data_IF_891061742704
#
_entry.id   IF_891061742704
#
_cell.length_a   1.000
_cell.length_b   1.000
_cell.length_c   1.000
_cell.angle_alpha   90.00
_cell.angle_beta   90.00
_cell.angle_gamma   90.00
#
_symmetry.space_group_name_H-M   'P 1'
#
loop_
_entity.id
_entity.type
_entity.pdbx_description
1 polymer ?
#
# COMPACT_ATOMS: atom_id res chain seq x y z
N UNK A 1 -6.36 -23.69 -31.89
CA UNK A 1 -7.92 -24.58 -32.42
C UNK A 1 -8.39 -25.07 -31.27
N UNK A 2 -7.96 -26.04 -30.22
CA UNK A 2 -8.38 -26.11 -29.15
C UNK A 2 -9.35 -25.01 -28.49
N UNK A 3 -8.66 -23.73 -27.85
CA UNK A 3 -8.92 -23.06 -27.44
C UNK A 3 -10.08 -22.12 -27.83
N UNK A 4 -10.55 -22.65 -29.22
CA UNK A 4 -11.75 -21.65 -29.73
C UNK A 4 -13.18 -22.33 -29.44
N UNK A 5 -13.31 -24.07 -28.42
CA UNK A 5 -14.10 -24.66 -28.39
C UNK A 5 -15.06 -25.27 -29.60
N UNK A 6 -14.25 -25.26 -30.77
CA UNK A 6 -14.94 -25.64 -32.13
C UNK A 6 -14.57 -27.07 -32.41
N UNK A 7 -15.43 -27.60 -32.75
CA UNK A 7 -15.95 -28.54 -33.46
C UNK A 7 -14.40 -29.20 -34.58
N UNK A 8 -13.35 -30.10 -34.15
CA UNK A 8 -12.45 -30.39 -35.22
C UNK A 8 -12.86 -31.15 -36.59
N UNK A 9 -13.87 -31.73 -36.49
CA UNK A 9 -14.51 -32.57 -37.25
C UNK A 9 -15.09 -32.13 -38.40
N UNK A 10 -15.59 -30.99 -38.19
CA UNK A 10 -16.20 -29.66 -39.19
C UNK A 10 -15.31 -29.27 -39.59
N UNK A 11 -14.16 -28.21 -38.75
CA UNK A 11 -13.45 -27.25 -38.99
C UNK A 11 -12.19 -27.91 -40.24
N UNK A 12 -11.99 -29.45 -40.15
CA UNK A 12 -11.38 -29.93 -40.86
C UNK A 12 -11.32 -30.28 -42.45
N UNK A 13 -12.49 -30.05 -42.53
CA UNK A 13 -13.65 -29.63 -43.83
C UNK A 13 -14.13 -28.37 -44.50
N UNK A 14 -13.24 -27.45 -43.46
CA UNK A 14 -13.94 -26.24 -44.06
C UNK A 14 -12.67 -25.69 -44.99
N UNK A 15 -12.32 -24.49 -45.50
CA UNK A 15 -11.46 -23.67 -46.07
C UNK A 15 -10.14 -22.90 -45.28
N UNK A 16 -9.77 -22.81 -45.89
CA UNK A 16 -7.87 -22.22 -44.56
C UNK A 16 -8.71 -21.31 -43.98
N UNK A 17 -9.20 -19.97 -44.59
CA UNK A 17 -9.73 -19.07 -44.13
C UNK A 17 -11.00 -19.13 -42.51
N UNK A 18 -11.64 -19.96 -42.98
CA UNK A 18 -12.26 -20.54 -41.41
C UNK A 18 -11.33 -21.06 -40.66
N UNK A 19 -10.66 -21.58 -40.95
CA UNK A 19 -9.80 -22.30 -39.57
C UNK A 19 -8.75 -20.96 -39.42
N UNK A 20 -8.86 -20.18 -39.58
CA UNK A 20 -7.63 -18.91 -39.20
C UNK A 20 -8.81 -18.26 -38.34
N UNK A 21 -9.64 -17.88 -39.02
CA UNK A 21 -10.37 -17.01 -37.98
C UNK A 21 -11.23 -17.89 -36.44
N UNK A 22 -11.59 -18.94 -36.70
CA UNK A 22 -11.33 -20.18 -35.44
C UNK A 22 -10.03 -20.01 -34.76
N UNK A 23 -8.55 -19.76 -35.40
CA UNK A 23 -7.87 -20.03 -34.36
C UNK A 23 -7.63 -18.73 -33.27
N UNK A 24 -7.91 -17.53 -34.54
CA UNK A 24 -8.07 -16.35 -34.31
C UNK A 24 -8.73 -16.10 -32.61
N UNK A 25 -10.43 -16.66 -32.94
CA UNK A 25 -11.09 -16.40 -31.59
C UNK A 25 -10.34 -17.02 -30.09
N UNK A 26 -9.48 -18.19 -30.77
CA UNK A 26 -9.04 -19.14 -29.67
C UNK A 26 -7.70 -18.11 -28.84
N UNK A 27 -6.98 -17.43 -29.75
CA UNK A 27 -5.81 -16.98 -29.09
C UNK A 27 -6.85 -15.34 -28.73
N UNK A 28 -7.48 -15.03 -28.80
CA UNK A 28 -8.07 -13.66 -28.06
C UNK A 28 -8.50 -13.70 -27.19
N UNK A 29 -8.75 -15.72 -26.40
CA UNK A 29 -9.46 -15.79 -24.83
C UNK A 29 -8.08 -15.80 -24.40
N UNK A 30 -6.83 -15.70 -24.55
CA UNK A 30 -5.58 -16.14 -23.91
C UNK A 30 -4.87 -15.01 -23.25
N UNK A 31 -5.83 -13.68 -24.16
CA UNK A 31 -4.96 -12.80 -23.81
C UNK A 31 -5.69 -12.17 -22.45
N UNK A 32 -7.23 -12.28 -22.17
CA UNK A 32 -7.17 -12.23 -20.81
C UNK A 32 -6.92 -12.72 -19.68
N UNK A 33 -6.58 -14.16 -20.13
CA UNK A 33 -6.06 -15.17 -18.91
C UNK A 33 -4.67 -14.87 -18.75
N UNK A 34 -3.62 -14.61 -19.89
CA UNK A 34 -2.22 -13.89 -19.22
C UNK A 34 -2.42 -12.92 -18.40
N UNK A 35 -3.27 -11.87 -18.98
CA UNK A 35 -3.29 -10.29 -17.94
C UNK A 35 -3.92 -10.82 -16.51
N UNK A 36 -5.03 -11.99 -16.27
CA UNK A 36 -5.63 -12.42 -15.29
C UNK A 36 -4.34 -13.18 -14.06
N UNK A 37 -3.35 -13.53 -14.83
CA UNK A 37 -2.54 -14.02 -14.52
C UNK A 37 -1.09 -13.02 -13.61
N UNK A 38 -1.02 -11.99 -14.57
CA UNK A 38 -0.45 -11.57 -13.67
C UNK A 38 -1.03 -10.69 -12.49
N UNK A 39 -1.67 -10.06 -13.26
CA UNK A 39 -2.94 -9.66 -11.94
C UNK A 39 -2.96 -9.93 -10.62
N UNK A 40 -3.65 -11.68 -10.43
CA UNK A 40 -3.44 -12.10 -9.24
C UNK A 40 -2.18 -12.41 -8.73
N UNK A 41 -1.26 -13.36 -9.11
CA UNK A 41 0.24 -13.18 -8.97
C UNK A 41 0.83 -12.06 -8.33
N UNK A 42 0.32 -10.53 -8.71
CA UNK A 42 0.90 -9.34 -8.44
C UNK A 42 -0.34 -8.94 -6.72
N UNK A 43 -1.33 -9.44 -7.11
CA UNK A 43 -2.47 -9.09 -5.76
C UNK A 43 -1.88 -9.96 -4.28
N UNK A 44 -1.22 -11.65 -4.90
CA UNK A 44 -1.19 -12.47 -4.15
C UNK A 44 0.12 -12.04 -3.47
N UNK A 45 1.44 -11.03 -4.50
CA UNK A 45 2.71 -10.90 -3.71
C UNK A 45 2.13 -9.47 -2.68
N UNK A 46 1.11 -9.06 -2.78
CA UNK A 46 0.89 -7.88 -1.47
C UNK A 46 0.41 -8.08 -0.46
N UNK A 47 -0.15 -9.34 -0.36
CA UNK A 47 -0.58 -10.36 0.61
C UNK A 47 0.65 -10.47 1.82
N UNK A 48 0.88 -9.98 2.92
CA UNK A 48 1.59 -10.46 3.92
C UNK A 48 2.12 -11.54 4.08
N UNK A 49 0.88 -13.09 4.12
CA UNK A 49 1.15 -13.89 4.67
C UNK A 49 1.90 -14.88 3.17
N UNK A 50 1.70 -14.17 2.11
CA UNK A 50 1.98 -15.21 0.87
C UNK A 50 2.98 -14.30 0.10
N UNK A 51 3.63 -13.15 0.63
CA UNK A 51 4.55 -12.49 -0.27
C UNK A 51 6.38 -13.33 0.27
N UNK A 52 6.09 -13.82 1.15
CA UNK A 52 7.39 -14.18 1.78
C UNK A 52 8.00 -15.87 0.65
N UNK A 53 6.94 -16.28 -0.26
CA UNK A 53 6.97 -16.99 -1.30
C UNK A 53 6.45 -16.49 -2.32
N UNK A 54 7.37 -16.62 -3.49
CA UNK A 54 7.35 -16.52 -4.99
C UNK A 54 6.83 -17.66 -5.24
N UNK A 55 7.16 -18.37 -5.19
CA UNK A 55 6.35 -19.56 -5.75
C UNK A 55 4.72 -19.60 -5.94
N UNK A 56 4.46 -19.44 -4.55
CA UNK A 56 2.48 -19.67 -4.32
C UNK A 56 2.26 -18.16 -5.12
N UNK A 57 2.69 -17.34 -4.83
CA UNK A 57 2.17 -16.16 -5.54
C UNK A 57 1.59 -16.41 -7.37
N UNK A 58 3.13 -17.25 -8.15
CA UNK A 58 2.88 -17.98 -9.22
C UNK A 58 2.03 -18.97 -9.38
N UNK A 59 1.80 -20.41 -8.56
CA UNK A 59 1.13 -21.10 -8.34
C UNK A 59 -0.54 -20.75 -7.81
N UNK A 60 -0.87 -19.79 -7.34
CA UNK A 60 -2.11 -18.79 -7.32
C UNK A 60 -2.44 -18.02 -8.14
N UNK A 61 -1.89 -17.36 -9.15
CA UNK A 61 -1.84 -16.56 -10.65
C UNK A 61 -2.26 -17.50 -11.55
N UNK A 62 -1.18 -18.80 -11.44
CA UNK A 62 -1.55 -19.98 -12.88
C UNK A 62 -2.89 -20.58 -12.88
N UNK A 63 -3.42 -20.91 -11.10
CA UNK A 63 -4.67 -21.20 -11.20
C UNK A 63 -6.02 -20.70 -11.36
N UNK A 64 -5.85 -18.92 -11.05
CA UNK A 64 -6.89 -18.17 -11.31
C UNK A 64 -6.55 -17.72 -12.45
N UNK A 65 -5.76 -17.77 -13.55
CA UNK A 65 -5.63 -17.26 -14.64
C UNK A 65 -6.28 -18.93 -15.70
N UNK A 66 -6.15 -20.34 -15.52
CA UNK A 66 -7.11 -21.43 -15.61
C UNK A 66 -8.70 -21.39 -15.79
N UNK A 67 -8.61 -20.65 -14.16
CA UNK A 67 -10.66 -20.18 -13.94
C UNK A 67 -10.66 -19.43 -15.62
N UNK A 68 -10.73 -18.18 -15.49
CA UNK A 68 -10.77 -17.17 -16.15
C UNK A 68 -10.47 -17.58 -17.94
N UNK A 69 -9.51 -18.29 -18.45
CA UNK A 69 -9.19 -19.27 -19.31
C UNK A 69 -10.46 -20.11 -20.02
N UNK A 70 -11.20 -20.89 -18.80
CA UNK A 70 -11.31 -22.10 -18.93
C UNK A 70 -13.68 -20.89 -18.30
N UNK A 71 -13.66 -20.13 -18.08
CA UNK A 71 -14.58 -19.35 -18.10
C UNK A 71 -14.91 -18.40 -19.97
N UNK A 72 -14.04 -17.87 -20.31
CA UNK A 72 -14.02 -16.85 -21.94
C UNK A 72 -14.06 -18.13 -22.27
N UNK A 73 -13.51 -19.47 -22.67
CA UNK A 73 -13.32 -20.59 -23.45
C UNK A 73 -14.86 -21.10 -23.46
N UNK A 74 -15.45 -20.93 -22.45
CA UNK A 74 -17.38 -21.65 -21.95
C UNK A 74 -17.71 -20.69 -22.72
N UNK A 75 -18.04 -19.09 -22.44
CA UNK A 75 -17.54 -18.47 -23.03
C UNK A 75 -17.79 -18.54 -24.48
N UNK A 76 -16.67 -18.54 -25.59
CA UNK A 76 -16.77 -18.24 -27.04
C UNK A 76 -17.23 -19.28 -27.46
N UNK A 77 -17.04 -20.58 -26.95
CA UNK A 77 -17.67 -21.58 -27.34
C UNK A 77 -19.37 -22.06 -26.96
N UNK A 78 -19.71 -21.47 -26.43
CA UNK A 78 -20.98 -21.79 -26.43
C UNK A 78 -21.75 -20.34 -27.35
N UNK A 79 -21.23 -20.11 -27.87
CA UNK A 79 -21.73 -18.09 -28.84
C UNK A 79 -21.69 -19.51 -30.04
N UNK A 80 -23.27 -19.65 -30.39
CA UNK A 80 -24.08 -20.09 -31.72
C UNK A 80 -24.49 -19.23 -32.41
N UNK A 81 -23.54 -18.35 -33.18
CA UNK A 81 -24.53 -17.74 -34.69
C UNK A 81 -25.59 -17.70 -35.55
N UNK A 82 -26.57 -17.39 -34.94
CA UNK A 82 -27.71 -17.21 -36.13
C UNK A 82 -27.65 -16.79 -37.16
N UNK A 83 -28.44 -16.96 -38.02
CA UNK A 83 -28.20 -16.39 -39.73
C UNK A 83 -28.62 -14.57 -39.64
N UNK A 84 -29.14 -13.98 -38.64
CA UNK A 84 -29.17 -12.81 -38.89
C UNK A 84 -28.78 -11.92 -37.61
N UNK A 85 -27.81 -10.73 -37.59
CA UNK A 85 -27.14 -9.77 -36.70
C UNK A 85 -28.32 -9.16 -36.09
N UNK A 86 -29.60 -9.19 -36.70
CA UNK A 86 -30.55 -7.93 -35.94
C UNK A 86 -31.43 -9.02 -34.78
N UNK A 87 -31.63 -10.70 -35.09
CA UNK A 87 -31.86 -11.33 -34.13
C UNK A 87 -31.11 -12.19 -32.93
N UNK A 88 -29.89 -11.78 -32.88
CA UNK A 88 -28.80 -11.55 -32.01
C UNK A 88 -28.69 -10.78 -30.76
N UNK A 89 -28.91 -9.31 -31.50
CA UNK A 89 -28.91 -8.51 -30.40
C UNK A 89 -30.34 -8.58 -29.60
N UNK A 90 -31.27 -9.29 -29.76
CA UNK A 90 -32.42 -9.50 -29.39
C UNK A 90 -32.67 -10.27 -28.48
N UNK A 91 -31.08 -11.21 -28.31
CA UNK A 91 -31.18 -12.16 -27.39
C UNK A 91 -30.88 -11.83 -25.98
N UNK A 92 -31.42 -12.13 -24.85
CA UNK A 92 -30.91 -11.67 -23.53
C UNK A 92 -29.73 -12.39 -23.11
N UNK A 93 -29.36 -13.65 -23.59
CA UNK A 93 -28.37 -13.94 -23.06
C UNK A 93 -26.79 -13.45 -23.80
N UNK A 94 -27.06 -12.43 -25.03
CA UNK A 94 -25.80 -11.73 -25.01
C UNK A 94 -25.58 -10.41 -24.29
N UNK A 95 -26.71 -10.15 -23.93
CA UNK A 95 -26.29 -8.80 -22.47
C UNK A 95 -26.29 -9.62 -21.39
N UNK A 96 -26.59 -10.57 -20.69
CA UNK A 96 -26.15 -11.21 -19.65
C UNK A 96 -24.64 -11.37 -19.72
N UNK A 97 -24.26 -11.31 -20.85
CA UNK A 97 -22.85 -12.04 -21.25
C UNK A 97 -21.91 -10.93 -21.20
N UNK A 98 -22.68 -9.96 -22.02
CA UNK A 98 -21.61 -8.22 -22.11
C UNK A 98 -21.31 -8.21 -20.25
N UNK A 99 -22.18 -8.19 -19.66
CA UNK A 99 -22.36 -7.72 -18.55
C UNK A 99 -21.11 -8.52 -17.47
N UNK A 100 -20.91 -10.03 -17.85
CA UNK A 100 -20.28 -10.86 -17.00
C UNK A 100 -18.83 -10.28 -17.32
N UNK A 101 -18.73 -10.06 -18.73
CA UNK A 101 -17.61 -9.69 -19.16
C UNK A 101 -16.69 -8.34 -18.82
N UNK A 102 -18.29 -6.98 -18.62
CA UNK A 102 -17.98 -6.14 -18.23
C UNK A 102 -17.10 -6.36 -15.95
N UNK A 103 -18.23 -6.66 -15.50
CA UNK A 103 -18.16 -7.18 -14.25
C UNK A 103 -16.45 -7.93 -13.93
N UNK A 104 -15.96 -8.90 -15.08
CA UNK A 104 -14.19 -9.78 -15.20
C UNK A 104 -13.71 -8.62 -15.02
N UNK A 105 -13.56 -7.61 -16.53
CA UNK A 105 -13.01 -6.74 -16.72
C UNK A 105 -12.19 -5.96 -15.42
N UNK A 106 -13.59 -5.07 -14.89
CA UNK A 106 -13.30 -4.67 -13.55
C UNK A 106 -12.68 -5.46 -12.72
N UNK A 107 -12.84 -6.29 -12.04
CA UNK A 107 -12.13 -6.76 -11.38
C UNK A 107 -10.63 -7.25 -11.67
N UNK A 108 -10.01 -7.53 -12.63
CA UNK A 108 -9.23 -7.57 -12.84
C UNK A 108 -8.01 -6.81 -13.22
N UNK A 109 -8.55 -5.95 -13.54
CA UNK A 109 -8.70 -4.10 -13.77
C UNK A 109 -7.82 -3.75 -12.18
N UNK A 110 -8.51 -4.08 -11.12
CA UNK A 110 -7.87 -3.21 -10.12
C UNK A 110 -6.54 -3.66 -9.65
N UNK A 111 -6.06 -5.16 -9.12
CA UNK A 111 -4.78 -5.42 -8.99
C UNK A 111 -3.53 -4.97 -10.18
N UNK A 112 -4.07 -4.74 -11.67
CA UNK A 112 -3.66 -3.90 -12.27
C UNK A 112 -3.13 -2.65 -12.41
N UNK A 113 -4.65 -1.95 -11.84
CA UNK A 113 -3.81 -0.25 -11.74
C UNK A 113 -2.70 -0.47 -10.36
N UNK A 114 -2.93 -1.07 -9.51
CA UNK A 114 -2.63 -1.38 -8.28
C UNK A 114 -0.80 -1.82 -9.06
N UNK A 115 -0.36 -2.37 -9.68
CA UNK A 115 0.28 -2.68 -10.29
C UNK A 115 1.09 -1.77 -11.09
N UNK A 116 0.52 -0.85 -11.95
CA UNK A 116 1.04 -0.04 -12.33
C UNK A 116 1.32 1.28 -11.68
N UNK A 117 0.81 1.68 -10.67
CA UNK A 117 0.98 2.82 -9.59
C UNK A 117 2.03 2.09 -8.11
N UNK A 118 2.55 1.39 -8.74
CA UNK A 118 3.27 0.31 -7.43
C UNK A 118 4.19 0.87 -6.94
N UNK A 119 5.23 1.77 -7.63
CA UNK A 119 6.51 2.73 -7.14
C UNK A 119 6.10 4.04 -6.33
N UNK A 120 4.75 4.80 -7.25
CA UNK A 120 4.50 5.93 -6.94
C UNK A 120 3.51 5.58 -5.50
N UNK A 121 2.86 4.30 -5.38
CA UNK A 121 2.18 4.03 -4.07
C UNK A 121 3.37 4.14 -2.83
N UNK A 122 4.38 3.01 -3.26
CA UNK A 122 5.76 2.80 -1.97
C UNK A 122 6.24 3.91 -1.60
N UNK A 123 6.56 5.04 -2.69
CA UNK A 123 6.95 6.45 -2.40
C UNK A 123 6.02 7.11 -1.35
N UNK A 124 4.78 7.25 -1.89
CA UNK A 124 3.22 7.67 -1.25
C UNK A 124 3.68 7.38 0.30
N UNK A 125 3.69 5.98 0.60
CA UNK A 125 3.40 5.60 1.69
C UNK A 125 5.26 5.55 2.71
N UNK A 126 5.88 6.27 2.19
CA UNK A 126 7.34 6.32 2.43
C UNK A 126 7.30 7.66 2.96
N UNK A 127 6.38 8.57 2.47
CA UNK A 127 6.51 9.70 2.79
C UNK A 127 5.48 9.77 3.84
N UNK A 128 4.62 9.56 3.67
CA UNK A 128 3.52 9.19 5.15
C UNK A 128 4.43 9.03 6.63
N UNK A 129 4.85 7.64 6.04
CA UNK A 129 6.08 7.53 7.07
C UNK A 129 7.02 8.46 7.65
N UNK A 130 7.55 9.18 6.73
CA UNK A 130 8.28 9.82 7.24
C UNK A 130 8.09 11.70 8.15
N UNK A 131 6.74 11.66 7.09
CA UNK A 131 5.62 12.92 7.78
C UNK A 131 4.99 12.42 9.47
N UNK A 132 4.89 11.10 9.73
CA UNK A 132 4.19 10.73 10.86
C UNK A 132 5.91 10.78 12.03
N UNK A 133 7.09 10.42 11.36
CA UNK A 133 7.91 10.25 12.26
C UNK A 133 8.95 11.64 13.04
N UNK A 134 8.53 12.34 11.92
CA UNK A 134 8.63 14.07 12.12
C UNK A 134 7.66 15.01 13.35
N UNK A 135 6.58 14.30 12.78
CA UNK A 135 5.78 15.00 13.87
C UNK A 135 5.76 14.22 15.46
N UNK A 136 5.64 12.78 15.65
CA UNK A 136 6.65 12.10 16.87
C UNK A 136 7.71 12.65 17.25
N UNK A 137 8.61 12.88 16.28
CA UNK A 137 9.94 14.24 16.93
C UNK A 137 9.80 15.24 17.42
N UNK A 138 8.97 16.18 16.65
CA UNK A 138 9.10 17.54 17.08
C UNK A 138 7.85 17.79 18.06
N UNK A 139 6.88 16.95 18.10
CA UNK A 139 6.52 16.66 19.52
C UNK A 139 7.52 16.22 21.22
N UNK A 140 7.90 15.69 20.80
CA UNK A 140 8.77 15.63 21.92
C UNK A 140 10.30 16.31 21.97
N UNK A 141 10.79 16.83 20.85
CA UNK A 141 11.89 17.96 21.27
C UNK A 141 10.58 19.26 21.74
N UNK A 142 9.71 19.49 21.32
CA UNK A 142 9.14 20.39 22.12
C UNK A 142 9.13 20.50 23.47
N UNK A 143 8.31 19.18 24.01
CA UNK A 143 8.76 18.96 25.38
C UNK A 143 10.14 18.67 26.35
N UNK A 144 11.28 18.61 25.41
CA UNK A 144 12.51 17.89 25.48
C UNK A 144 12.88 19.62 26.07
N UNK A 145 12.54 20.49 25.10
CA UNK A 145 13.23 22.17 24.66
C UNK A 145 12.45 23.00 26.53
N UNK A 146 11.30 22.44 26.46
CA UNK A 146 10.72 22.97 27.75
C UNK A 146 11.64 22.40 29.09
N UNK A 147 12.32 21.73 29.31
CA UNK A 147 12.82 20.82 30.21
C UNK A 147 14.50 21.73 30.00
N UNK A 148 14.70 22.10 28.91
CA UNK A 148 15.83 22.42 28.86
C UNK A 148 16.06 23.79 28.99
N UNK A 149 15.40 24.71 28.86
CA UNK A 149 14.56 25.78 29.31
C UNK A 149 14.59 26.46 30.77
N UNK A 150 14.26 25.00 31.48
CA UNK A 150 14.27 25.49 32.51
C UNK A 150 15.76 24.97 33.28
N UNK A 151 16.47 23.99 32.97
CA UNK A 151 17.93 24.32 32.97
C UNK A 151 18.55 25.16 32.65
N UNK A 152 18.49 25.65 31.55
CA UNK A 152 18.92 26.61 31.48
C UNK A 152 18.73 28.25 32.75
N UNK A 153 17.55 28.36 32.90
CA UNK A 153 17.33 29.15 33.79
C UNK A 153 17.65 28.79 35.17
N UNK A 154 17.51 27.70 35.58
CA UNK A 154 18.46 27.02 36.59
C UNK A 154 20.48 27.48 36.72
N UNK A 155 20.85 27.08 35.64
CA UNK A 155 22.07 27.73 35.37
C UNK A 155 22.44 29.59 35.16
N UNK A 156 21.52 29.84 34.49
CA UNK A 156 21.46 31.53 34.73
C UNK A 156 21.28 32.15 36.05
N UNK A 157 20.41 31.35 37.26
CA UNK A 157 20.86 32.01 38.57
C UNK A 157 21.95 31.54 39.24
N UNK A 158 22.53 30.07 38.72
CA UNK A 158 23.72 30.02 39.46
C UNK A 158 24.91 30.80 39.13
N UNK A 159 25.26 31.30 37.90
CA UNK A 159 25.97 32.37 37.29
C UNK A 159 26.11 33.59 37.79
N UNK A 160 24.37 34.04 37.95
CA UNK A 160 24.38 35.17 38.73
C UNK A 160 25.08 35.22 40.20
N UNK A 161 24.29 34.50 40.74
CA UNK A 161 25.24 34.07 42.81
C UNK A 161 26.54 33.56 42.37
N UNK A 162 26.75 33.36 41.62
CA UNK A 162 28.87 32.88 41.80
C UNK A 162 29.19 34.18 40.88
N UNK A 163 28.78 35.11 40.14
CA UNK A 163 29.28 36.47 40.10
C UNK A 163 29.19 37.15 41.09
N UNK A 164 27.87 37.26 41.94
CA UNK A 164 28.01 37.96 43.18
C UNK A 164 29.02 37.95 44.20
N UNK A 165 29.21 36.59 44.21
CA UNK A 165 29.92 35.64 45.43
C UNK A 165 31.53 36.33 44.64
N UNK A 166 31.85 36.00 43.54
CA UNK A 166 33.62 36.12 43.28
C UNK A 166 33.59 37.88 43.05
N UNK A 167 32.48 38.67 42.93
CA UNK A 167 32.84 40.49 43.11
C UNK A 167 32.86 40.36 44.84
N UNK A 168 32.20 39.97 45.21
CA UNK A 168 32.23 40.33 46.90
C UNK A 168 33.83 39.57 47.60
N UNK A 169 34.42 38.64 47.25
CA UNK A 169 35.35 37.93 46.92
C UNK A 169 36.58 38.63 46.82
N UNK A 170 36.50 39.73 45.63
CA UNK A 170 37.38 40.96 45.31
C UNK A 170 37.61 41.54 46.23
N UNK A 171 36.50 42.19 46.54
CA UNK A 171 36.34 43.01 47.62
C UNK A 171 37.31 42.70 48.62
N UNK A 172 36.94 41.56 49.04
CA UNK A 172 37.40 41.40 50.35
C UNK A 172 39.08 41.30 50.22
N UNK A 173 39.44 40.50 49.40
CA UNK A 173 40.75 40.26 49.10
C UNK A 173 41.68 41.89 48.73
N UNK A 174 41.03 42.60 48.30
CA UNK A 174 41.64 43.92 47.66
C UNK A 174 41.42 44.74 49.52
N UNK A 175 40.58 44.29 50.45
CA UNK A 175 40.50 45.29 51.68
C UNK A 175 41.52 44.43 52.46
N UNK A 176 41.68 43.65 52.79
CA UNK A 176 42.97 42.76 53.06
C UNK A 176 44.18 43.09 53.23
N UNK A 177 44.68 43.28 51.89
CA UNK A 177 45.40 43.66 51.27
C UNK A 177 45.77 45.34 51.23
N UNK A 178 44.90 45.64 52.35
CA UNK A 178 44.98 47.37 52.38
C UNK A 178 45.33 48.28 50.75
N UNK A 179 44.26 47.81 49.82
CA UNK A 179 43.99 48.43 48.66
C UNK A 179 43.39 49.56 48.89
N UNK A 180 43.23 50.84 48.34
CA UNK A 180 42.18 51.46 48.35
C UNK A 180 41.09 51.70 47.07
N UNK A 181 39.81 51.06 47.03
CA UNK A 181 38.86 51.09 46.44
C UNK A 181 37.93 52.42 46.02
N UNK A 182 37.65 52.86 45.83
CA UNK A 182 36.72 53.45 44.93
C UNK A 182 35.30 53.50 44.16
N UNK A 183 34.28 53.68 44.35
CA UNK A 183 33.42 53.86 43.38
C UNK A 183 32.95 54.14 42.10
N UNK A 184 31.91 54.62 41.70
CA UNK A 184 31.75 55.26 39.95
C UNK A 184 31.56 56.61 40.21
N UNK A 185 31.06 56.89 41.77
CA UNK A 185 30.91 58.32 42.26
C UNK A 185 32.65 58.96 43.22
N UNK A 186 33.96 58.01 43.27
CA UNK A 186 34.71 58.28 43.65
C UNK A 186 35.07 58.66 45.36
N UNK A 187 34.15 57.89 45.67
CA UNK A 187 34.43 57.72 47.10
C UNK A 187 35.04 56.42 47.43
N UNK A 188 35.51 56.58 48.53
CA UNK A 188 36.91 55.20 49.18
C UNK A 188 36.03 54.28 50.19
N UNK A 189 35.91 53.66 50.05
CA UNK A 189 35.28 52.03 49.69
C UNK A 189 36.02 51.78 50.92
N UNK A 190 37.21 51.57 50.99
CA UNK A 190 38.20 50.91 51.85
C UNK A 190 39.32 51.62 52.52
N UNK A 191 39.56 51.58 54.08
CA UNK A 191 40.67 52.23 54.70
C UNK A 191 42.10 52.73 53.77
N UNK A 192 42.02 51.82 53.26
CA UNK A 192 43.46 51.57 52.64
C UNK A 192 44.98 50.98 53.45
N UNK A 193 44.38 50.40 55.12
CA UNK A 193 45.27 49.56 55.83
C UNK A 193 44.85 47.78 55.61
N UNK A 194 46.41 47.60 55.53
CA UNK A 194 46.37 46.10 55.15
C UNK A 194 45.53 45.06 56.93
N UNK A 195 45.23 44.06 56.90
CA UNK A 195 44.40 43.88 58.01
C UNK A 195 43.01 43.65 58.31
N UNK A 196 42.73 42.65 58.66
CA UNK A 196 41.22 42.25 59.70
C UNK A 196 40.54 43.37 60.47
N UNK A 197 40.03 44.84 60.16
CA UNK A 197 39.61 45.59 60.44
C UNK A 197 38.02 45.14 60.92
N UNK A 198 36.63 46.01 61.62
CA UNK A 198 35.62 45.60 61.46
C UNK A 198 35.12 45.52 60.42
N UNK A 199 35.01 46.57 59.27
CA UNK A 199 34.78 46.74 57.80
C UNK A 199 34.90 45.23 57.46
N UNK A 200 36.26 44.50 57.33
CA UNK A 200 36.59 43.72 56.55
C UNK A 200 35.96 42.43 57.22
N UNK A 201 35.62 42.42 58.54
CA UNK A 201 34.49 41.18 59.19
C UNK A 201 33.43 41.47 58.52
N UNK A 202 32.73 42.49 58.66
CA UNK A 202 31.18 42.63 57.91
C UNK A 202 31.54 42.21 56.37
N UNK A 203 32.05 42.54 55.88
CA UNK A 203 32.74 41.95 54.29
C UNK A 203 32.31 40.62 53.99
N UNK A 204 33.57 39.88 55.15
CA UNK A 204 34.07 38.55 55.27
C UNK A 204 32.72 37.32 55.51
N UNK A 205 31.80 38.38 56.47
CA UNK A 205 30.47 37.91 56.90
C UNK A 205 28.95 37.43 55.93
N UNK A 206 29.30 38.95 55.06
CA UNK A 206 28.51 38.77 53.69
C UNK A 206 29.23 37.34 53.05
N UNK A 207 30.38 37.39 52.43
CA UNK A 207 31.08 36.28 51.35
C UNK A 207 30.53 35.18 51.95
N UNK A 208 30.74 34.97 53.63
CA UNK A 208 29.86 33.97 53.99
C UNK A 208 28.82 33.29 53.81
N UNK A 209 27.66 34.28 53.68
CA UNK A 209 26.09 34.33 53.75
C UNK A 209 26.14 34.05 52.14
N UNK A 210 26.78 34.40 51.25
CA UNK A 210 26.85 34.60 49.47
C UNK A 210 27.01 32.65 49.15
N UNK A 211 28.16 32.28 50.30
CA UNK A 211 28.89 30.75 49.66
C UNK A 211 27.76 29.79 50.63
N UNK A 212 27.01 30.08 51.65
CA UNK A 212 25.94 29.68 52.35
C UNK A 212 25.15 29.32 50.97
N UNK A 213 24.09 30.92 51.25
CA UNK A 213 22.78 30.33 49.62
C UNK A 213 23.49 29.98 48.40
N UNK A 214 24.45 30.14 48.07
CA UNK A 214 25.12 29.00 46.82
C UNK A 214 25.10 27.78 46.58
N UNK A 215 25.92 27.28 47.94
CA UNK A 215 25.87 26.13 48.35
C UNK A 215 24.64 24.88 48.91
N UNK A 216 23.63 25.79 49.30
CA UNK A 216 22.61 25.43 49.46
C UNK A 216 21.30 25.20 48.41
N UNK A 217 21.42 26.50 47.04
CA UNK A 217 20.76 26.11 45.92
C UNK A 217 21.19 25.55 45.33
N UNK A 218 22.94 25.15 45.18
CA UNK A 218 23.52 23.75 44.39
C UNK A 218 22.81 22.32 44.95
N UNK A 219 22.60 22.36 46.64
CA UNK A 219 22.27 21.51 47.29
C UNK A 219 20.81 20.72 46.56
N UNK A 220 19.85 21.65 46.83
CA UNK A 220 18.47 21.95 46.40
C UNK A 220 18.22 21.56 45.17
N UNK A 221 19.11 22.02 44.45
CA UNK A 221 18.89 21.69 42.90
C UNK A 221 18.81 20.59 42.44
N UNK A 222 20.18 20.00 42.75
CA UNK A 222 21.05 18.56 42.53
C UNK A 222 20.26 17.71 41.79
N UNK A 223 19.11 17.41 42.81
CA UNK A 223 18.19 16.22 42.52
C UNK A 223 17.43 16.37 41.50
N UNK A 224 17.29 17.73 41.65
CA UNK A 224 15.71 18.28 40.26
C UNK A 224 16.53 18.48 38.76
N UNK A 225 17.91 18.26 39.02
CA UNK A 225 18.56 18.65 37.75
C UNK A 225 19.13 17.47 37.06
N UNK A 226 19.08 16.01 38.17
CA UNK A 226 19.76 15.08 37.80
C UNK A 226 18.00 14.36 37.36
N UNK A 227 16.62 14.66 37.75
CA UNK A 227 15.66 14.32 37.32
C UNK A 227 15.30 14.49 36.53
N UNK A 228 15.29 15.70 35.73
CA UNK A 228 15.25 16.35 34.53
C UNK A 228 15.73 16.05 33.38
N UNK A 229 16.81 15.43 33.40
CA UNK A 229 18.13 14.89 32.95
C UNK A 229 18.08 13.52 32.46
N UNK A 230 17.29 12.54 33.40
CA UNK A 230 16.65 11.70 33.42
C UNK A 230 15.40 11.57 32.65
N UNK A 231 14.77 12.57 33.17
CA UNK A 231 13.23 12.56 32.02
C UNK A 231 13.58 12.81 30.67
N UNK A 232 14.40 13.77 30.62
CA UNK A 232 15.29 13.96 28.90
C UNK A 232 15.73 12.63 28.51
N UNK A 233 16.32 12.13 29.05
CA UNK A 233 16.69 10.87 28.49
C UNK A 233 15.96 9.75 28.22
N UNK A 234 14.33 9.56 29.36
CA UNK A 234 13.49 9.10 28.99
C UNK A 234 12.92 9.26 27.72
N UNK A 235 12.47 10.80 28.00
CA UNK A 235 11.33 11.28 26.48
C UNK A 235 12.43 10.73 25.40
N UNK A 236 13.78 10.94 25.05
CA UNK A 236 14.63 10.89 24.18
C UNK A 236 14.34 9.29 23.58
N UNK A 237 14.66 7.95 24.76
CA UNK A 237 14.86 6.96 24.26
C UNK A 237 13.19 6.20 24.17
N UNK A 238 12.11 7.15 24.60
CA UNK A 238 10.86 6.72 23.85
C UNK A 238 10.60 7.37 22.74
N UNK A 239 11.11 8.61 22.54
CA UNK A 239 11.06 8.96 21.16
C UNK A 239 11.40 8.07 19.95
N UNK A 240 12.42 7.78 20.34
CA UNK A 240 14.01 6.36 19.36
C UNK A 240 13.25 5.24 19.23
N UNK A 241 12.81 4.96 20.21
CA UNK A 241 11.76 3.17 20.33
C UNK A 241 10.71 3.66 19.72
N UNK A 242 9.50 4.74 19.94
CA UNK A 242 8.49 4.85 18.86
C UNK A 242 8.75 4.75 17.39
N UNK A 243 9.68 5.27 17.47
CA UNK A 243 10.29 5.60 15.04
C UNK A 243 10.89 4.35 15.02
N UNK A 244 11.67 3.50 15.94
CA UNK A 244 12.07 2.44 15.60
C UNK A 244 11.18 1.22 15.57
N UNK A 245 10.03 1.28 16.16
CA UNK A 245 9.09 0.43 16.57
C UNK A 245 8.04 1.01 15.27
N UNK A 246 8.01 1.43 15.01
CA UNK A 246 7.08 2.33 14.12
C UNK A 246 7.18 1.42 12.52
N UNK A 247 6.99 -0.32 12.66
CA UNK A 247 7.12 -0.82 11.42
C UNK A 247 5.71 -0.68 10.81
N UNK A 248 5.73 -0.38 9.31
CA UNK A 248 4.52 -0.06 8.20
C UNK A 248 4.64 -1.08 7.72
N UNK A 249 3.08 -1.75 7.94
CA UNK A 249 2.52 -2.51 7.21
C UNK A 249 3.20 -2.24 5.48
N UNK A 250 2.61 -2.94 4.49
CA UNK A 250 2.42 -3.09 3.24
C UNK A 250 1.40 -3.52 2.31
N UNK A 251 0.54 -3.73 3.57
CA UNK A 251 -0.74 -4.63 2.98
C UNK A 251 -1.39 -4.17 1.58
N UNK A 252 -2.43 -4.92 1.42
CA UNK A 252 -3.45 -4.22 0.50
C UNK A 252 -4.21 -3.59 0.56
N UNK A 253 -4.75 -3.54 2.01
CA UNK A 253 -5.35 -1.91 2.31
C UNK A 253 -4.69 -0.55 2.15
N UNK A 254 -3.15 -0.64 2.72
CA UNK A 254 -2.63 0.32 2.87
C UNK A 254 -2.34 1.34 1.25
N UNK A 255 -2.18 -0.15 0.37
CA UNK A 255 -1.56 0.28 -0.97
C UNK A 255 -3.32 0.63 -1.93
N UNK A 256 -4.03 0.85 -1.57
CA UNK A 256 -5.65 0.90 -1.75
C UNK A 256 -5.57 2.42 -1.62
N UNK A 257 -5.50 2.67 0.21
CA UNK A 257 -5.49 3.84 0.52
C UNK A 257 -4.16 5.22 0.14
N UNK A 258 -3.44 4.32 0.19
CA UNK A 258 -2.13 5.69 -0.83
C UNK A 258 -2.68 5.33 -1.82
N UNK A 259 -3.33 4.76 -3.26
CA UNK A 259 -3.97 5.06 -4.35
C UNK A 259 -4.87 6.11 -4.40
N UNK A 260 -6.02 6.16 -3.35
CA UNK A 260 -6.75 6.88 -3.31
C UNK A 260 -6.19 8.56 -2.67
N UNK A 261 -5.37 8.24 -2.07
CA UNK A 261 -4.81 9.75 -1.30
C UNK A 261 -4.02 10.62 -2.79
N UNK A 262 -3.12 9.54 -3.51
CA UNK A 262 -2.58 9.90 -4.75
C UNK A 262 -3.68 10.59 -6.02
N UNK A 263 -5.51 10.15 -5.59
CA UNK A 263 -6.06 11.06 -6.80
C UNK A 263 -6.63 11.99 -6.10
N UNK A 264 -6.71 11.89 -5.28
CA UNK A 264 -6.82 13.19 -4.45
C UNK A 264 -6.13 13.89 -4.43
N UNK A 265 -4.89 14.14 -4.36
CA UNK A 265 -3.20 14.78 -4.85
C UNK A 265 -3.38 15.69 -6.47
N UNK A 266 -3.54 14.16 -7.17
CA UNK A 266 -3.32 14.35 -8.87
C UNK A 266 -4.68 14.06 -9.61
N UNK A 267 -5.43 14.76 -9.82
CA UNK A 267 -6.90 14.27 -10.56
C UNK A 267 -6.46 13.59 -11.92
N UNK A 268 -5.23 13.75 -12.36
CA UNK A 268 -4.55 12.76 -13.06
C UNK A 268 -4.63 11.25 -13.34
N UNK A 269 -4.43 10.81 -11.82
CA UNK A 269 -4.44 9.51 -11.51
C UNK A 269 -5.68 8.61 -11.77
N UNK A 270 -6.73 9.49 -11.22
CA UNK A 270 -7.87 8.99 -11.23
C UNK A 270 -8.61 8.81 -12.67
N UNK A 271 -8.32 9.63 -13.90
CA UNK A 271 -7.93 9.24 -14.87
C UNK A 271 -7.67 8.77 -15.39
N UNK A 272 -6.18 8.07 -15.14
CA UNK A 272 -5.35 6.59 -15.66
C UNK A 272 -6.14 5.71 -15.28
N UNK A 273 -6.14 5.24 -14.30
CA UNK A 273 -6.96 4.45 -13.38
C UNK A 273 -8.62 4.08 -14.49
N UNK A 274 -9.16 5.28 -14.35
CA UNK A 274 -10.44 4.86 -15.62
C UNK A 274 -10.32 4.41 -16.60
N UNK A 275 -9.38 4.79 -17.25
CA UNK A 275 -8.82 4.58 -18.93
C UNK A 275 -8.27 3.22 -18.40
N UNK A 276 -7.43 3.11 -17.65
CA UNK A 276 -7.14 1.24 -17.56
C UNK A 276 -7.80 0.61 -17.55
N UNK A 277 -8.85 0.36 -16.51
CA UNK A 277 -10.61 0.15 -16.13
C UNK A 277 -10.65 -0.22 -17.65
N UNK A 278 -11.26 0.96 -17.96
CA UNK A 278 -11.86 0.75 -19.29
C UNK A 278 -11.51 0.06 -20.52
N UNK A 279 -9.97 -0.17 -20.81
CA UNK A 279 -8.71 -0.55 -21.70
C UNK A 279 -9.10 -2.16 -21.28
N UNK A 280 -9.13 -2.61 -19.96
CA UNK A 280 -9.09 -4.19 -19.79
C UNK A 280 -10.09 -4.39 -19.87
N UNK A 281 -11.54 -4.08 -19.81
CA UNK A 281 -12.90 -4.49 -20.36
C UNK A 281 -13.27 -4.48 -21.73
N UNK A 282 -12.41 -3.51 -21.80
CA UNK A 282 -12.46 -3.48 -24.04
C UNK A 282 -11.77 -4.73 -24.13
N UNK A 283 -10.75 -5.24 -23.71
CA UNK A 283 -9.89 -6.16 -23.79
C UNK A 283 -10.71 -7.56 -23.65
N UNK A 284 -11.63 -7.55 -22.97
CA UNK A 284 -12.17 -8.77 -22.24
C UNK A 284 -13.34 -9.36 -22.97
N UNK A 285 -14.14 -8.14 -23.39
CA UNK A 285 -15.19 -7.51 -24.64
C UNK A 285 -14.73 -8.47 -26.05
N UNK A 286 -12.97 -8.45 -26.24
CA UNK A 286 -13.20 -8.88 -27.83
C UNK A 286 -13.47 -10.15 -28.32
N UNK A 287 -12.96 -11.13 -27.60
CA UNK A 287 -13.63 -12.31 -27.67
C UNK A 287 -14.87 -12.85 -28.10
N UNK A 288 -15.44 -11.50 -27.93
CA UNK A 288 -17.19 -12.27 -27.75
C UNK A 288 -17.27 -10.85 -28.65
N UNK A 289 -16.85 -9.51 -29.42
CA UNK A 289 -17.41 -8.83 -29.96
C UNK A 289 -17.08 -9.21 -31.38
N UNK A 290 -15.60 -9.87 -31.83
CA UNK A 290 -14.77 -10.38 -33.05
C UNK A 290 -15.61 -11.50 -33.10
N UNK A 291 -16.65 -12.36 -32.18
CA UNK A 291 -17.17 -13.38 -32.50
C UNK A 291 -18.60 -12.94 -33.29
N UNK A 292 -19.23 -11.88 -32.79
CA UNK A 292 -20.58 -11.62 -33.05
C UNK A 292 -20.29 -10.94 -34.47
N UNK A 293 -19.31 -9.82 -34.93
CA UNK A 293 -19.15 -9.52 -35.70
C UNK A 293 -18.46 -10.10 -37.12
N UNK A 294 -17.59 -11.18 -36.76
CA UNK A 294 -17.22 -12.10 -37.93
C UNK A 294 -18.34 -12.51 -38.97
N UNK A 295 -18.35 -12.64 -40.09
CA UNK A 295 -19.48 -13.44 -41.07
C UNK A 295 -19.66 -14.69 -40.91
N UNK A 296 -20.91 -14.91 -41.90
CA UNK A 296 -21.61 -16.28 -41.40
C UNK A 296 -20.29 -17.16 -42.41
N UNK A 297 -19.96 -18.63 -41.61
CA UNK A 297 -19.26 -19.07 -42.13
C UNK A 297 -19.30 -20.43 -42.86
N UNK A 298 -18.77 -20.93 -43.62
CA UNK A 298 -18.88 -22.63 -43.83
C UNK A 298 -19.26 -23.58 -42.41
N UNK A 299 -18.58 -23.39 -41.60
CA UNK A 299 -18.53 -23.96 -40.57
C UNK A 299 -19.74 -24.02 -39.91
N UNK A 300 -20.26 -22.38 -39.70
CA UNK A 300 -21.83 -22.02 -39.07
C UNK A 300 -23.14 -23.10 -39.88
N UNK A 301 -22.74 -22.79 -41.12
CA UNK A 301 -23.65 -23.70 -41.96
C UNK A 301 -23.62 -24.80 -41.56
N UNK A 302 -22.24 -25.66 -41.99
CA UNK A 302 -22.01 -27.04 -41.42
C UNK A 302 -22.82 -27.24 -40.21
N UNK A 303 -22.63 -27.08 -39.10
CA UNK A 303 -22.73 -27.39 -37.70
C UNK A 303 -24.64 -27.52 -37.65
N UNK A 304 -25.15 -25.95 -38.19
CA UNK A 304 -26.61 -25.53 -38.28
C UNK A 304 -27.14 -27.03 -39.19
N UNK A 305 -26.96 -27.25 -40.13
CA UNK A 305 -27.11 -28.11 -41.31
C UNK A 305 -26.94 -29.54 -40.41
N UNK A 306 -26.20 -29.87 -39.62
CA UNK A 306 -25.70 -30.76 -38.21
C UNK A 306 -27.02 -31.39 -37.45
N UNK A 307 -27.10 -30.33 -36.76
CA UNK A 307 -27.99 -29.57 -35.96
C UNK A 307 -29.90 -30.33 -36.03
N UNK A 308 -29.79 -29.44 -37.77
CA UNK A 308 -31.33 -29.37 -38.33
C UNK A 308 -31.39 -31.01 -38.43
N UNK A 309 -30.19 -32.34 -38.64
CA UNK A 309 -30.28 -33.17 -39.44
C UNK A 309 -30.31 -34.26 -38.30
N UNK A 310 -29.59 -33.66 -37.09
CA UNK A 310 -29.84 -34.65 -35.72
C UNK A 310 -31.63 -34.61 -35.09
N UNK A 311 -32.17 -33.10 -35.61
CA UNK A 311 -33.51 -32.88 -34.79
C UNK A 311 -34.57 -33.44 -35.81
N UNK A 312 -34.40 -33.55 -37.20
CA UNK A 312 -35.06 -34.30 -38.01
C UNK A 312 -35.11 -36.08 -38.02
N UNK A 313 -33.73 -36.32 -37.45
CA UNK A 313 -34.14 -37.91 -36.90
C UNK A 313 -34.64 -38.10 -35.87
N UNK A 314 -36.02 -38.83 -36.08
CA UNK A 314 -36.94 -39.24 -35.36
C UNK A 314 -36.82 -40.12 -34.14
N UNK A 315 -36.78 -39.69 -33.12
CA UNK A 315 -36.13 -40.61 -32.11
C UNK A 315 -36.77 -41.75 -31.75
N UNK A 316 -37.91 -41.52 -31.75
CA UNK A 316 -39.14 -42.85 -31.92
C UNK A 316 -38.55 -44.00 -33.02
N UNK A 317 -38.30 -43.78 -34.05
CA UNK A 317 -37.25 -44.83 -35.25
C UNK A 317 -35.97 -45.71 -34.07
N UNK A 318 -34.93 -44.73 -33.69
CA UNK A 318 -34.16 -45.31 -32.82
C UNK A 318 -34.40 -46.10 -31.35
N UNK A 319 -35.57 -45.96 -30.79
CA UNK A 319 -35.89 -46.48 -29.65
C UNK A 319 -36.75 -47.71 -30.52
N UNK A 320 -37.70 -47.79 -31.15
CA UNK A 320 -38.07 -48.58 -32.26
C UNK A 320 -37.14 -49.91 -32.38
N UNK A 321 -35.87 -48.95 -33.07
CA UNK A 321 -35.02 -49.92 -33.58
C UNK A 321 -33.56 -50.49 -32.71
N UNK A 322 -33.96 -50.05 -31.72
CA UNK A 322 -33.55 -50.68 -30.25
C UNK A 322 -33.99 -51.93 -29.71
N UNK A 323 -35.67 -51.31 -29.38
CA UNK A 323 -36.17 -52.43 -28.97
C UNK A 323 -36.28 -53.78 -30.04
N UNK A 324 -36.54 -53.57 -31.19
CA UNK A 324 -36.26 -54.54 -32.33
C UNK A 324 -35.28 -55.47 -32.07
N UNK A 325 -34.34 -54.68 -32.38
CA UNK A 325 -32.41 -55.19 -31.59
C UNK A 325 -32.33 -56.27 -30.26
N UNK A 326 -33.17 -55.59 -29.53
CA UNK A 326 -33.23 -55.82 -27.60
C UNK A 326 -33.89 -57.48 -28.32
N UNK A 327 -35.46 -57.36 -28.67
CA UNK A 327 -36.14 -58.31 -28.90
C UNK A 327 -35.53 -59.63 -29.84
N UNK A 328 -35.19 -59.46 -30.88
CA UNK A 328 -34.06 -60.54 -31.67
C UNK A 328 -33.56 -60.94 -30.88
N UNK A 329 -32.37 -60.36 -29.78
CA UNK A 329 -31.18 -60.75 -28.98
C UNK A 329 -31.56 -61.79 -28.25
N UNK A 330 -33.04 -61.47 -27.51
CA UNK A 330 -33.75 -62.13 -26.30
C UNK A 330 -34.09 -63.57 -27.03
N UNK A 331 -34.47 -63.27 -28.11
CA UNK A 331 -34.82 -65.00 -29.10
C UNK A 331 -33.90 -65.85 -29.24
N UNK A 332 -32.10 -65.16 -29.68
CA UNK A 332 -31.17 -65.83 -29.89
C UNK A 332 -30.94 -66.87 -29.03
N UNK A 333 -31.29 -66.11 -27.15
CA UNK A 333 -30.75 -66.73 -25.68
C UNK A 333 -31.50 -67.92 -25.49
N UNK A 334 -32.64 -68.04 -26.14
CA UNK A 334 -33.69 -68.84 -26.00
C UNK A 334 -33.84 -70.61 -26.64
N UNK A 335 -33.06 -70.34 -27.64
CA UNK A 335 -32.57 -71.74 -28.63
C UNK A 335 -31.16 -72.07 -27.46
#
# INVERSE_FOLDING_TARGET
MWCAGSDRSILDHCPRGERIKHIGFGSLVLIPALLAFVSMAYALSTVEALSGSLLWCYLGGLIWALIIFSFDRLIVSTHIRKTSNREEVKNPAFYLRFLFALILGIVISHPLVLLYFDGSIEDRITADVTEYREEIKGRYEADIAVIQQRLNNMDSLYQHKEKLRNAQADIVAREIDGEVIRNAKGEILTTGFAGKGPSAENKIRHLQQLERELQQTRVNDSLQRLAMQDEMAGLKARSDSLMQNYAVSYDYLRRELALEDLKAEHGIVGLTQWFLMLLFVLVDILPVTFKTFAPYGLYDRMRQDDLNLLGALDPSKREEALQQAYNNASIIGKS
#
